data_IF_097587482919
#
_entry.id   IF_097587482919
#
_cell.length_a   1.000
_cell.length_b   1.000
_cell.length_c   1.000
_cell.angle_alpha   90.00
_cell.angle_beta   90.00
_cell.angle_gamma   90.00
#
_symmetry.space_group_name_H-M   'P 1'
#
loop_
_entity.id
_entity.type
_entity.pdbx_description
1 polymer ?
#
# COMPACT_ATOMS: atom_id res chain seq x y z
N UNK A 1 -15.31 4.90 30.52
CA UNK A 1 -14.60 3.49 30.69
C UNK A 1 -15.98 2.27 30.19
N UNK A 2 -15.07 2.53 29.33
CA UNK A 2 -15.73 0.81 27.90
C UNK A 2 -14.04 0.85 27.35
N UNK A 3 -13.53 -0.34 27.62
CA UNK A 3 -12.37 -0.91 26.94
C UNK A 3 -12.79 -1.21 25.33
N UNK A 4 -11.82 -1.03 24.41
CA UNK A 4 -11.78 -0.80 23.44
C UNK A 4 -10.23 -1.58 23.09
N UNK A 5 -9.79 -2.59 23.77
CA UNK A 5 -8.34 -2.97 23.63
C UNK A 5 -8.88 -3.95 22.47
N UNK A 6 -8.66 -3.44 21.48
CA UNK A 6 -8.48 -4.62 19.88
C UNK A 6 -7.08 -5.44 19.93
N UNK A 7 -7.80 -6.53 20.66
CA UNK A 7 -7.60 -7.86 20.76
C UNK A 7 -6.21 -8.32 19.61
N UNK A 8 -4.89 -8.33 19.74
CA UNK A 8 -4.15 -8.69 18.98
C UNK A 8 -4.45 -9.74 18.32
N UNK A 9 -4.37 -9.86 16.83
CA UNK A 9 -4.76 -11.18 15.99
C UNK A 9 -3.36 -11.61 16.02
N UNK A 10 -3.18 -12.86 16.82
CA UNK A 10 -1.88 -13.65 16.25
C UNK A 10 -1.70 -14.27 15.21
N UNK A 11 -1.07 -13.56 14.27
CA UNK A 11 -0.29 -14.21 13.28
C UNK A 11 0.11 -15.59 13.42
N UNK A 12 -0.51 -16.60 13.53
CA UNK A 12 -0.17 -18.06 13.75
C UNK A 12 -1.17 -19.00 14.39
N UNK A 13 -1.22 -19.53 13.66
CA UNK A 13 -1.88 -21.21 13.53
C UNK A 13 -2.60 -21.78 12.51
N UNK A 14 -1.74 -22.53 11.77
CA UNK A 14 -2.37 -23.80 11.01
C UNK A 14 -1.00 -24.20 10.07
N UNK A 15 0.03 -25.01 10.45
CA UNK A 15 0.21 -26.13 9.92
C UNK A 15 0.52 -27.29 10.97
N UNK A 16 -0.01 -28.10 10.80
CA UNK A 16 0.41 -29.44 10.61
C UNK A 16 0.74 -30.54 10.13
N UNK A 17 1.73 -31.31 10.02
CA UNK A 17 2.56 -32.68 9.42
C UNK A 17 2.61 -32.38 8.44
N UNK A 18 3.91 -32.71 7.64
CA UNK A 18 4.65 -33.87 7.83
C UNK A 18 5.78 -33.15 7.49
N UNK A 19 7.32 -34.32 8.06
CA UNK A 19 8.88 -33.84 7.74
C UNK A 19 8.74 -34.64 6.76
N UNK A 20 10.01 -34.16 5.90
CA UNK A 20 10.80 -35.12 4.79
C UNK A 20 12.08 -34.52 4.08
N UNK A 21 13.14 -34.67 4.63
CA UNK A 21 14.38 -35.38 3.86
C UNK A 21 15.18 -33.92 2.81
N UNK A 22 16.40 -33.87 3.90
CA UNK A 22 17.89 -33.22 2.85
C UNK A 22 17.98 -33.11 1.56
N UNK A 23 18.51 -32.03 0.89
CA UNK A 23 19.40 -32.78 -0.62
C UNK A 23 19.72 -31.26 -0.93
N UNK A 24 20.85 -30.74 -0.86
CA UNK A 24 22.12 -30.26 -1.86
C UNK A 24 21.45 -29.39 -2.65
N UNK A 25 22.49 -27.86 -2.71
CA UNK A 25 22.39 -27.18 -3.56
C UNK A 25 23.32 -27.68 -4.69
N UNK A 26 22.89 -27.31 -6.14
CA UNK A 26 23.27 -26.76 -7.53
C UNK A 26 22.62 -26.50 -8.26
N UNK A 27 22.68 -25.39 -9.47
CA UNK A 27 22.39 -24.56 -10.49
C UNK A 27 21.79 -23.42 -10.76
N UNK A 28 23.38 -23.11 -11.32
CA UNK A 28 23.71 -21.55 -12.18
C UNK A 28 21.76 -21.57 -13.14
N UNK A 29 21.63 -20.95 -14.04
CA UNK A 29 20.96 -20.18 -14.67
C UNK A 29 20.48 -18.90 -15.22
N UNK A 30 21.41 -18.07 -16.23
CA UNK A 30 21.22 -16.85 -16.16
C UNK A 30 19.46 -16.47 -16.64
N UNK A 31 19.05 -15.48 -16.93
CA UNK A 31 18.38 -14.46 -17.86
C UNK A 31 17.82 -12.87 -17.57
N UNK A 32 17.60 -12.44 -18.46
CA UNK A 32 17.22 -11.49 -18.88
C UNK A 32 17.21 -9.90 -17.76
N UNK A 33 18.12 -8.86 -18.55
CA UNK A 33 17.90 -7.57 -17.56
C UNK A 33 16.40 -7.48 -18.11
N UNK A 34 15.61 -6.49 -17.29
CA UNK A 34 14.71 -5.69 -17.61
C UNK A 34 15.22 -4.17 -18.05
N UNK A 35 14.50 -3.67 -19.13
CA UNK A 35 14.66 -2.88 -20.64
C UNK A 35 14.16 -1.81 -19.27
N UNK A 36 14.47 -0.19 -19.84
CA UNK A 36 14.68 0.96 -19.48
C UNK A 36 13.14 1.03 -18.69
N UNK A 37 12.70 1.79 -17.26
CA UNK A 37 12.13 2.40 -16.70
C UNK A 37 12.08 3.64 -17.01
N UNK A 38 10.97 3.84 -17.70
CA UNK A 38 10.83 5.37 -17.42
C UNK A 38 10.63 6.57 -16.08
N UNK A 39 11.44 6.97 -15.60
CA UNK A 39 11.30 7.71 -14.18
C UNK A 39 9.98 8.67 -14.42
N UNK A 40 9.02 8.75 -13.84
CA UNK A 40 7.70 9.47 -14.05
C UNK A 40 8.33 11.14 -13.21
N UNK A 41 7.56 11.53 -13.73
CA UNK A 41 8.11 12.85 -13.36
C UNK A 41 6.91 13.10 -11.60
N UNK A 42 7.94 13.03 -10.44
CA UNK A 42 6.94 12.78 -9.21
C UNK A 42 6.60 14.14 -9.58
N UNK A 43 4.91 14.15 -8.75
CA UNK A 43 4.37 15.20 -8.34
C UNK A 43 4.79 16.10 -7.04
N UNK A 44 4.04 17.07 -7.36
CA UNK A 44 4.77 18.02 -6.57
C UNK A 44 4.06 18.27 -5.14
N UNK A 45 4.52 18.08 -4.06
CA UNK A 45 4.16 18.15 -3.00
C UNK A 45 3.08 19.11 -2.55
N UNK A 46 1.94 19.43 -2.22
CA UNK A 46 0.79 20.60 -1.98
C UNK A 46 1.48 21.03 -0.58
N UNK A 47 1.08 22.13 -0.61
CA UNK A 47 1.55 23.51 0.79
C UNK A 47 1.54 22.93 1.73
N UNK A 48 2.47 22.59 2.74
CA UNK A 48 2.25 22.09 4.13
C UNK A 48 2.38 22.96 5.33
N UNK A 49 2.01 22.85 6.35
CA UNK A 49 2.28 23.44 7.40
C UNK A 49 2.00 22.24 8.62
N UNK A 50 3.04 22.79 9.74
CA UNK A 50 3.26 21.88 10.73
C UNK A 50 1.76 22.59 11.55
N UNK A 51 1.48 21.42 12.34
CA UNK A 51 0.20 21.40 13.62
C UNK A 51 1.03 20.58 14.38
N UNK A 52 0.26 20.83 15.67
CA UNK A 52 0.80 19.78 17.21
C UNK A 52 0.77 18.58 17.25
N UNK A 53 1.52 17.67 17.60
CA UNK A 53 1.87 16.59 17.56
C UNK A 53 0.40 15.76 17.75
N UNK A 54 0.83 14.21 17.45
CA UNK A 54 -0.80 13.35 18.39
C UNK A 54 -0.20 12.41 18.70
N UNK A 55 -0.94 11.45 19.30
CA UNK A 55 -0.54 10.15 19.47
C UNK A 55 -1.36 9.14 18.39
N UNK A 56 -0.02 8.21 17.79
CA UNK A 56 0.00 7.24 16.81
C UNK A 56 -0.98 5.98 17.38
N UNK A 57 -1.49 5.69 16.93
CA UNK A 57 -3.41 5.46 17.54
C UNK A 57 -2.91 3.33 17.44
N UNK A 58 -1.81 2.99 16.91
CA UNK A 58 -1.55 1.87 16.93
C UNK A 58 -0.16 1.35 17.65
N UNK A 59 0.79 2.11 17.75
CA UNK A 59 1.92 2.76 18.42
C UNK A 59 2.05 3.04 19.82
N UNK A 60 1.28 4.00 20.55
CA UNK A 60 0.94 4.95 21.19
C UNK A 60 1.63 5.55 21.74
N UNK A 61 2.61 6.59 20.57
CA UNK A 61 3.77 7.44 20.95
C UNK A 61 2.99 8.49 20.02
N UNK A 62 4.09 9.48 20.31
CA UNK A 62 4.10 10.77 20.04
C UNK A 62 4.61 10.88 18.79
N UNK A 63 3.64 11.82 17.90
CA UNK A 63 4.22 11.91 16.22
C UNK A 63 4.20 13.23 15.96
N UNK A 64 4.77 13.71 15.35
CA UNK A 64 4.77 14.93 14.34
C UNK A 64 3.80 14.80 13.44
N UNK A 65 2.74 15.84 12.60
CA UNK A 65 2.11 15.90 12.07
C UNK A 65 1.51 17.32 11.28
N UNK A 66 1.29 16.97 9.85
CA UNK A 66 1.37 18.14 9.15
C UNK A 66 0.08 18.07 8.23
N UNK A 67 -0.51 19.26 7.62
CA UNK A 67 -1.34 19.43 7.05
C UNK A 67 -1.23 19.95 5.30
N UNK A 68 -1.38 19.31 4.75
CA UNK A 68 -1.38 19.49 3.51
C UNK A 68 -2.44 20.06 2.62
N UNK A 69 -2.48 21.10 2.13
CA UNK A 69 -4.06 21.62 2.03
C UNK A 69 -3.65 21.05 -0.16
N UNK A 70 -4.76 20.51 0.00
CA UNK A 70 -5.43 19.74 -1.14
C UNK A 70 -6.38 19.88 -1.91
N UNK A 71 -6.97 20.27 -3.07
CA UNK A 71 -7.72 20.37 -4.13
C UNK A 71 -9.04 20.26 -3.32
N UNK A 72 -9.32 19.35 -2.74
CA UNK A 72 -10.66 18.77 -2.04
C UNK A 72 -10.40 18.85 -0.70
N UNK A 73 -9.86 19.49 0.16
CA UNK A 73 -9.65 19.92 0.95
C UNK A 73 -8.16 19.14 2.09
N UNK A 74 -8.23 19.80 3.10
CA UNK A 74 -7.45 19.63 4.28
C UNK A 74 -6.44 18.24 4.23
N UNK A 75 -5.54 17.39 3.97
CA UNK A 75 -5.11 16.13 4.30
C UNK A 75 -4.40 16.15 5.48
N UNK A 76 -4.55 15.69 6.51
CA UNK A 76 -3.65 15.28 7.37
C UNK A 76 -2.46 14.19 7.15
N UNK A 77 -0.82 14.52 7.45
CA UNK A 77 0.27 13.27 7.31
C UNK A 77 0.75 13.52 8.96
N UNK A 78 0.83 12.28 9.09
CA UNK A 78 1.84 11.62 10.45
C UNK A 78 3.75 11.40 9.69
N UNK A 79 4.40 11.86 10.23
CA UNK A 79 5.69 11.73 10.62
C UNK A 79 6.46 10.75 11.21
N UNK A 80 6.36 9.63 11.39
CA UNK A 80 6.60 8.38 11.98
C UNK A 80 7.95 8.18 11.71
N UNK A 81 8.46 8.32 13.22
CA UNK A 81 10.43 8.18 13.02
C UNK A 81 10.53 6.32 12.83
N UNK A 82 11.40 6.33 12.50
CA UNK A 82 12.46 5.24 12.57
C UNK A 82 12.22 4.51 13.97
N UNK A 83 11.61 3.28 14.39
CA UNK A 83 11.59 2.19 15.19
C UNK A 83 12.78 1.58 14.89
N UNK A 84 14.07 1.23 16.31
CA UNK A 84 14.88 1.16 16.14
C UNK A 84 14.80 -0.63 16.57
N UNK A 85 14.22 -0.57 17.86
CA UNK A 85 13.41 -2.35 18.10
C UNK A 85 12.57 -2.68 16.80
N UNK A 86 12.05 -2.38 15.70
CA UNK A 86 11.77 -2.70 14.60
C UNK A 86 12.36 -3.59 14.29
N UNK A 87 12.23 -5.32 14.42
CA UNK A 87 12.38 -6.13 13.80
C UNK A 87 11.51 -6.79 12.64
N UNK A 88 11.41 -6.60 11.41
CA UNK A 88 10.74 -7.26 10.38
C UNK A 88 10.71 -8.82 10.58
N UNK A 89 9.78 -9.00 11.63
CA UNK A 89 9.02 -10.73 11.73
C UNK A 89 8.32 -11.52 10.14
N UNK A 90 7.85 -11.11 9.70
CA UNK A 90 7.15 -11.42 8.18
C UNK A 90 8.47 -11.33 7.38
N UNK A 91 9.88 -10.28 7.34
CA UNK A 91 10.53 -10.60 6.39
C UNK A 91 11.54 -12.02 6.19
N UNK A 92 11.81 -12.85 7.37
CA UNK A 92 12.28 -14.47 7.10
C UNK A 92 11.61 -15.43 6.45
N UNK A 93 10.23 -15.45 6.31
CA UNK A 93 9.81 -16.85 5.81
C UNK A 93 9.18 -15.98 4.20
N UNK A 94 8.83 -15.05 4.10
CA UNK A 94 8.94 -14.55 2.41
C UNK A 94 10.29 -14.37 2.14
N UNK A 95 11.50 -13.66 2.69
CA UNK A 95 12.72 -13.97 2.30
C UNK A 95 13.40 -15.39 2.01
N UNK A 96 12.94 -16.49 2.79
CA UNK A 96 13.50 -17.63 3.04
C UNK A 96 13.00 -18.68 1.73
N UNK A 97 12.65 -18.12 1.12
CA UNK A 97 12.28 -18.63 -0.55
C UNK A 97 11.25 -19.69 -0.31
N UNK A 98 10.84 -19.97 0.51
CA UNK A 98 9.51 -21.21 0.86
C UNK A 98 8.37 -20.63 0.54
N UNK A 99 7.98 -20.26 -0.75
CA UNK A 99 6.61 -19.98 -1.11
C UNK A 99 5.91 -21.33 -1.54
N UNK A 100 5.05 -22.09 -0.39
CA UNK A 100 4.74 -23.09 -0.73
C UNK A 100 4.14 -23.33 -1.66
N UNK A 101 4.09 -23.33 -2.79
CA UNK A 101 3.49 -23.72 -4.30
C UNK A 101 3.47 -22.05 -4.99
N UNK A 102 4.22 -22.18 -6.10
CA UNK A 102 3.85 -21.27 -7.38
C UNK A 102 3.75 -19.75 -7.07
N UNK A 103 3.58 -18.87 -8.25
CA UNK A 103 3.77 -17.65 -9.00
C UNK A 103 2.32 -17.02 -8.23
N UNK A 104 2.25 -17.28 -6.92
CA UNK A 104 0.80 -16.41 -5.76
C UNK A 104 1.25 -15.92 -4.63
N UNK A 105 2.51 -16.06 -3.76
CA UNK A 105 2.65 -16.09 -3.38
C UNK A 105 3.49 -14.77 -2.85
N UNK A 106 3.54 -13.80 -4.00
CA UNK A 106 4.30 -12.48 -4.45
C UNK A 106 5.99 -12.46 -4.13
N UNK A 107 6.23 -10.99 -4.81
CA UNK A 107 7.89 -11.15 -5.39
C UNK A 107 7.78 -9.45 -4.20
N UNK A 108 9.18 -9.79 -3.78
CA UNK A 108 9.87 -8.65 -2.96
C UNK A 108 10.14 -7.06 -4.24
N UNK A 109 9.61 -6.48 -3.92
CA UNK A 109 10.02 -5.64 -4.82
C UNK A 109 11.46 -4.84 -4.65
N UNK A 110 12.05 -5.03 -5.39
CA UNK A 110 13.15 -4.09 -5.74
C UNK A 110 13.11 -2.91 -5.78
N UNK A 111 13.21 -1.52 -5.12
CA UNK A 111 12.71 -0.30 -4.87
C UNK A 111 13.24 0.62 -6.70
N UNK A 112 13.77 -0.07 -7.28
CA UNK A 112 14.17 0.55 -8.19
C UNK A 112 12.72 0.88 -9.35
N UNK A 113 12.74 2.75 -9.07
CA UNK A 113 12.03 3.19 -9.93
C UNK A 113 10.35 3.65 -8.98
N UNK A 114 10.20 3.59 -8.01
CA UNK A 114 9.22 4.34 -7.68
C UNK A 114 9.58 5.45 -6.31
N UNK A 115 11.05 5.84 -6.69
CA UNK A 115 11.65 6.95 -5.42
C UNK A 115 10.88 6.77 -4.10
N UNK A 116 10.83 5.97 -3.43
CA UNK A 116 10.34 5.35 -2.27
C UNK A 116 11.45 4.70 -2.11
N UNK A 117 13.06 5.63 -1.88
CA UNK A 117 14.22 4.92 -1.73
C UNK A 117 14.36 4.20 0.06
N UNK A 118 13.80 2.58 -0.11
CA UNK A 118 14.45 2.10 1.09
C UNK A 118 15.40 1.75 1.80
N UNK A 119 16.55 2.73 2.39
CA UNK A 119 18.14 2.46 2.66
C UNK A 119 18.02 1.38 3.77
N UNK A 120 17.19 1.37 4.88
CA UNK A 120 16.90 0.12 6.01
C UNK A 120 15.77 -0.52 6.42
N UNK A 121 15.65 -2.09 6.75
CA UNK A 121 14.68 -2.46 6.81
C UNK A 121 13.20 -1.74 7.35
N UNK A 122 14.22 -0.90 8.41
CA UNK A 122 13.48 -0.19 9.64
C UNK A 122 12.38 0.79 9.70
N UNK A 123 12.98 1.72 7.96
CA UNK A 123 11.93 2.41 7.31
C UNK A 123 10.52 1.58 7.08
N UNK A 124 10.16 0.69 6.89
CA UNK A 124 9.14 0.01 6.53
C UNK A 124 7.93 -0.01 7.49
N UNK A 125 8.08 0.71 8.92
CA UNK A 125 7.50 0.83 9.87
C UNK A 125 6.96 2.13 9.86
N UNK A 126 7.70 3.60 8.73
CA UNK A 126 7.54 4.87 8.67
C UNK A 126 6.13 5.59 8.07
N UNK A 127 5.78 4.14 7.00
CA UNK A 127 4.43 4.91 6.21
C UNK A 127 3.49 3.99 6.07
N UNK A 128 2.32 3.84 5.48
CA UNK A 128 1.24 2.70 5.09
C UNK A 128 0.93 2.59 3.20
N UNK A 129 0.34 1.49 3.63
CA UNK A 129 -0.20 1.15 2.06
C UNK A 129 -1.04 2.13 1.13
N UNK A 130 -1.69 3.12 1.74
CA UNK A 130 -2.02 4.45 1.20
C UNK A 130 -1.02 5.23 1.24
N UNK A 131 -0.39 5.68 1.99
CA UNK A 131 0.68 6.72 1.51
C UNK A 131 1.46 5.86 0.17
N UNK A 132 2.24 4.65 0.53
CA UNK A 132 2.98 4.14 -0.62
C UNK A 132 2.04 4.22 -1.94
N UNK A 133 0.67 4.10 -1.61
CA UNK A 133 -0.43 4.06 -3.49
C UNK A 133 -0.69 5.34 -3.99
N UNK A 134 0.09 6.35 -3.14
CA UNK A 134 -0.36 7.58 -3.41
C UNK A 134 0.88 8.90 -3.88
N UNK A 135 1.83 8.24 -3.09
CA UNK A 135 2.61 9.09 -2.57
C UNK A 135 3.54 9.86 -4.03
N UNK A 136 4.20 9.15 -4.83
CA UNK A 136 4.70 9.53 -6.33
C UNK A 136 3.76 10.92 -7.14
N UNK A 137 2.40 10.76 -6.80
CA UNK A 137 1.62 11.80 -7.17
C UNK A 137 1.30 13.27 -6.46
N UNK A 138 1.65 13.07 -5.07
CA UNK A 138 1.57 14.16 -3.78
C UNK A 138 2.59 14.32 -3.11
N UNK A 139 4.16 13.71 -4.19
CA UNK A 139 4.98 13.94 -3.25
C UNK A 139 5.32 13.57 -1.85
N UNK A 140 4.46 12.57 -1.14
CA UNK A 140 4.75 11.64 -0.06
C UNK A 140 6.18 11.02 -0.33
N UNK A 141 7.18 10.77 0.65
CA UNK A 141 8.21 9.70 1.08
C UNK A 141 8.01 8.99 2.08
N UNK A 142 9.36 7.98 2.17
CA UNK A 142 9.28 6.98 3.35
C UNK A 142 9.22 7.29 4.70
N UNK A 143 8.45 8.69 4.75
CA UNK A 143 8.21 8.97 6.38
C UNK A 143 7.25 9.87 6.41
N UNK A 144 6.30 9.64 5.32
CA UNK A 144 5.07 10.09 5.20
C UNK A 144 3.77 9.01 5.87
N UNK A 145 3.01 9.23 6.66
CA UNK A 145 1.95 8.08 6.80
C UNK A 145 0.11 9.09 6.44
N UNK A 146 -0.46 8.31 6.17
CA UNK A 146 -1.73 8.78 6.06
C UNK A 146 -2.97 8.06 6.75
N UNK A 147 -3.41 9.12 8.37
CA UNK A 147 -3.86 7.97 8.92
C UNK A 147 -5.43 8.78 9.39
N UNK A 148 -6.66 8.24 8.94
CA UNK A 148 -7.76 8.44 9.05
C UNK A 148 -8.01 8.93 10.81
N UNK A 149 -7.30 7.85 11.81
CA UNK A 149 -8.01 8.12 13.06
C UNK A 149 -7.43 9.02 13.78
N UNK A 150 -6.51 9.88 13.32
CA UNK A 150 -5.72 10.91 14.06
C UNK A 150 -6.64 12.50 13.81
N UNK A 151 -7.92 12.27 13.55
CA UNK A 151 -8.19 13.49 13.22
C UNK A 151 -10.11 14.22 13.70
N UNK A 152 -9.51 15.08 14.45
CA UNK A 152 -10.35 16.08 15.14
C UNK A 152 -10.15 17.23 14.13
N UNK A 153 -9.63 17.87 13.32
CA UNK A 153 -9.34 18.74 12.33
C UNK A 153 -10.13 18.75 11.12
N UNK A 154 -10.40 18.00 10.39
CA UNK A 154 -10.75 17.37 9.20
C UNK A 154 -12.19 17.07 8.99
N UNK A 155 -12.87 16.89 9.55
CA UNK A 155 -13.88 16.67 9.95
C UNK A 155 -14.42 15.40 9.45
N UNK A 156 -13.48 14.79 10.20
CA UNK A 156 -13.63 13.05 10.45
C UNK A 156 -13.14 12.56 8.69
N UNK A 157 -13.21 13.27 7.91
CA UNK A 157 -12.78 12.62 6.27
C UNK A 157 -11.28 12.04 6.42
N UNK A 158 -11.46 10.93 5.87
CA UNK A 158 -10.17 10.24 5.49
C UNK A 158 -9.08 11.30 4.76
N UNK A 159 -7.76 10.87 5.04
CA UNK A 159 -6.78 11.69 4.02
C UNK A 159 -7.06 11.01 2.72
N UNK A 160 -6.92 9.68 2.78
CA UNK A 160 -6.86 9.05 1.16
C UNK A 160 -8.10 9.54 0.23
N UNK A 161 -9.35 9.68 1.25
CA UNK A 161 -9.75 10.08 0.29
C UNK A 161 -9.53 11.60 -0.18
N UNK A 162 -9.59 12.49 0.06
CA UNK A 162 -9.08 13.58 0.28
C UNK A 162 -8.01 13.87 -0.96
N UNK A 163 -7.31 12.85 -0.91
CA UNK A 163 -6.29 12.97 -2.12
C UNK A 163 -6.75 12.36 -3.51
N UNK A 164 -7.87 10.91 -3.40
CA UNK A 164 -7.99 10.31 -4.30
C UNK A 164 -8.87 11.35 -5.12
N UNK A 165 -9.73 12.49 -4.29
CA UNK A 165 -11.02 13.32 -4.84
C UNK A 165 -10.30 14.31 -5.44
N UNK A 166 -8.79 14.83 -5.04
CA UNK A 166 -8.24 15.58 -5.78
C UNK A 166 -7.17 15.51 -6.80
N UNK A 167 -6.83 14.34 -6.91
CA UNK A 167 -5.53 14.09 -8.15
C UNK A 167 -6.37 12.42 -9.08
N UNK A 168 -6.98 11.96 -8.29
CA UNK A 168 -7.51 10.94 -8.83
C UNK A 168 -9.32 10.85 -9.33
N UNK A 169 -9.55 9.95 -10.49
CA UNK A 169 -10.97 10.11 -11.20
C UNK A 169 -10.61 7.87 -10.97
N UNK A 170 -11.87 7.78 -10.42
CA UNK A 170 -12.73 5.47 -10.21
C UNK A 170 -12.60 6.04 -11.76
N UNK A 171 -11.78 4.73 -12.09
CA UNK A 171 -12.05 4.05 -13.56
C UNK A 171 -12.61 2.80 -13.39
N UNK A 172 -12.57 2.22 -12.56
CA UNK A 172 -13.40 0.81 -12.35
C UNK A 172 -13.64 0.47 -11.19
N UNK A 173 -14.96 -0.36 -10.15
CA UNK A 173 -15.29 -0.72 -9.48
C UNK A 173 -15.68 -2.48 -9.37
N UNK A 174 -15.57 -3.44 -8.33
CA UNK A 174 -15.54 -4.59 -8.43
C UNK A 174 -16.59 -4.81 -7.15
N UNK A 175 -17.74 -5.04 -7.40
CA UNK A 175 -18.27 -5.36 -6.44
C UNK A 175 -18.63 -6.24 -5.24
N UNK A 176 -19.36 -6.34 -4.22
CA UNK A 176 -19.20 -7.23 -3.37
C UNK A 176 -20.45 -8.87 -3.96
N UNK A 177 -20.07 -9.66 -3.98
CA UNK A 177 -19.21 -10.33 -2.90
C UNK A 177 -17.87 -10.39 -3.62
N UNK A 178 -16.77 -9.77 -2.92
CA UNK A 178 -15.43 -10.40 -3.29
C UNK A 178 -15.13 -12.02 -4.05
N UNK A 179 -15.97 -12.33 -4.82
CA UNK A 179 -15.38 -13.90 -4.81
C UNK A 179 -14.22 -14.09 -6.07
N UNK A 180 -14.35 -15.30 -6.28
CA UNK A 180 -13.46 -16.09 -7.55
C UNK A 180 -13.74 -15.34 -9.06
N UNK A 181 -14.95 -15.10 -9.17
CA UNK A 181 -15.38 -13.95 -10.46
C UNK A 181 -14.78 -12.64 -10.42
N UNK A 182 -15.17 -12.14 -9.19
CA UNK A 182 -14.49 -10.74 -9.23
C UNK A 182 -13.02 -10.59 -9.14
N UNK A 183 -12.33 -11.04 -9.01
CA UNK A 183 -11.30 -11.39 -8.79
C UNK A 183 -10.67 -11.85 -10.27
N UNK A 184 -11.29 -12.83 -10.92
CA UNK A 184 -10.87 -12.83 -12.44
C UNK A 184 -11.02 -11.90 -12.93
N UNK A 185 -12.55 -11.62 -12.36
CA UNK A 185 -12.22 -9.82 -13.57
C UNK A 185 -11.52 -8.94 -13.42
N UNK A 186 -11.20 -8.56 -12.32
CA UNK A 186 -9.78 -7.47 -12.08
C UNK A 186 -8.84 -8.00 -12.85
N UNK A 187 -8.63 -9.64 -12.58
CA UNK A 187 -7.18 -10.18 -13.54
C UNK A 187 -7.13 -9.72 -14.81
N UNK A 188 -8.72 -10.35 -15.63
CA UNK A 188 -8.34 -9.84 -16.92
C UNK A 188 -8.82 -8.62 -17.55
N UNK A 189 -9.12 -7.25 -16.48
CA UNK A 189 -10.04 -6.38 -17.03
C UNK A 189 -9.07 -5.47 -17.75
N UNK A 190 -9.16 -5.20 -19.26
CA UNK A 190 -8.67 -4.57 -20.09
C UNK A 190 -8.85 -3.06 -19.66
N UNK A 191 -9.89 -2.71 -18.79
CA UNK A 191 -10.04 -1.32 -18.59
C UNK A 191 -9.00 -0.63 -17.57
N UNK A 192 -8.56 -1.64 -17.14
CA UNK A 192 -6.94 -1.50 -15.81
C UNK A 192 -5.67 -0.87 -16.39
N UNK A 193 -5.04 -0.04 -15.90
CA UNK A 193 -3.70 0.71 -16.40
C UNK A 193 -2.67 0.44 -15.55
N UNK A 194 -1.01 0.42 -15.99
CA UNK A 194 -0.58 0.45 -14.92
C UNK A 194 -0.27 1.66 -14.17
N UNK A 195 0.21 1.36 -13.03
CA UNK A 195 0.01 2.95 -12.00
C UNK A 195 -1.12 2.82 -11.44
N UNK A 196 -2.68 2.39 -12.04
CA UNK A 196 -3.66 2.55 -11.48
C UNK A 196 -3.98 2.54 -9.70
N UNK A 197 -4.58 3.00 -9.24
CA UNK A 197 -4.74 2.70 -7.25
C UNK A 197 -5.93 2.15 -7.46
N UNK A 198 -5.73 1.08 -6.45
CA UNK A 198 -5.90 -0.07 -6.11
C UNK A 198 -6.95 0.18 -4.64
N UNK A 199 -8.14 0.17 -4.44
CA UNK A 199 -8.29 0.56 -2.97
C UNK A 199 -9.12 -0.70 -2.78
N UNK A 200 -9.12 -1.47 -1.57
CA UNK A 200 -9.78 -1.79 -0.90
C UNK A 200 -11.04 -1.11 -0.34
N UNK A 201 -11.94 -1.45 -0.12
CA UNK A 201 -12.95 -0.75 0.61
C UNK A 201 -14.70 -0.96 1.16
N UNK A 202 -14.82 -0.66 2.32
CA UNK A 202 -16.26 -1.59 3.24
C UNK A 202 -17.49 -0.32 2.88
N UNK A 203 -18.48 -1.46 2.91
CA UNK A 203 -20.11 -0.55 2.45
C UNK A 203 -20.62 0.13 3.30
N UNK A 204 -19.65 1.05 4.61
CA UNK A 204 -19.83 1.60 5.77
C UNK A 204 -19.15 3.19 5.49
N UNK A 205 -18.59 3.40 4.68
CA UNK A 205 -17.84 4.66 4.27
C UNK A 205 -16.15 4.23 3.87
N UNK A 206 -15.34 5.79 3.33
CA UNK A 206 -14.48 5.79 3.04
C UNK A 206 -12.98 5.61 3.86
N UNK A 207 -13.17 3.96 4.30
CA UNK A 207 -11.98 3.28 5.12
C UNK A 207 -11.27 2.57 4.27
N UNK A 208 -10.40 2.67 4.22
CA UNK A 208 -9.56 2.26 3.21
C UNK A 208 -8.34 1.08 4.16
N UNK A 209 -8.91 0.27 4.50
CA UNK A 209 -7.68 -1.44 5.03
C UNK A 209 -6.86 -1.30 4.07
N UNK A 210 -6.80 -1.49 2.83
CA UNK A 210 -5.83 -1.32 1.94
C UNK A 210 -5.42 -0.44 1.23
N UNK A 211 -4.62 -0.10 0.27
CA UNK A 211 -4.25 0.47 -1.13
C UNK A 211 -3.07 0.18 -1.76
N UNK A 212 -2.87 -0.02 -2.91
CA UNK A 212 -2.03 -0.55 -4.20
C UNK A 212 -1.76 -0.27 -5.32
N UNK A 213 -1.19 -0.88 -6.36
CA UNK A 213 -1.21 0.02 -7.51
C UNK A 213 -1.04 -1.30 -8.30
N UNK A 214 -1.54 -1.40 -9.53
CA UNK A 214 -2.01 -2.20 -10.43
C UNK A 214 -0.17 -1.95 -11.11
N UNK A 215 -0.03 -3.35 -11.58
CA UNK A 215 0.80 -3.38 -12.27
C UNK A 215 0.45 -4.69 -13.41
N UNK A 216 0.61 -4.87 -14.60
CA UNK A 216 0.37 -5.58 -15.53
C UNK A 216 1.65 -6.44 -15.56
N UNK A 217 1.62 -8.04 -15.71
CA UNK A 217 2.62 -8.36 -15.20
C UNK A 217 2.11 -10.21 -16.24
N UNK A 218 3.00 -10.58 -17.36
CA UNK A 218 2.44 -11.32 -18.21
C UNK A 218 0.93 -10.75 -18.91
N UNK A 219 -0.32 -11.68 -19.43
CA UNK A 219 -1.35 -11.40 -19.39
C UNK A 219 -2.48 -11.24 -18.40
N UNK A 220 -1.80 -11.23 -16.91
CA UNK A 220 -3.08 -10.53 -15.85
C UNK A 220 -2.77 -9.74 -15.21
N UNK A 221 -3.78 -9.09 -14.51
CA UNK A 221 -3.35 -7.53 -13.84
C UNK A 221 -2.96 -8.33 -12.53
N UNK A 222 -1.77 -7.34 -11.81
CA UNK A 222 -1.15 -8.11 -10.04
C UNK A 222 -1.58 -6.57 -9.52
N UNK A 223 -1.30 -6.45 -8.19
CA UNK A 223 -1.24 -5.26 -7.49
C UNK A 223 0.18 -5.44 -6.74
N UNK A 224 0.78 -3.92 -6.49
CA UNK A 224 1.91 -3.77 -5.61
C UNK A 224 1.60 -2.74 -4.59
N UNK A 225 1.93 -3.58 -3.21
CA UNK A 225 1.31 -2.59 -2.49
C UNK A 225 2.11 -3.29 -0.77
N UNK A 226 2.39 -2.50 -0.06
CA UNK A 226 2.81 -2.44 1.08
C UNK A 226 1.86 -3.06 2.25
N UNK A 227 2.05 -4.09 3.02
CA UNK A 227 1.17 -4.99 3.92
C UNK A 227 1.68 -4.73 5.15
N UNK A 228 0.77 -3.80 6.16
CA UNK A 228 1.18 -3.71 7.69
C UNK A 228 2.93 -2.85 8.16
N UNK A 229 3.65 -3.23 8.47
CA UNK A 229 4.48 -2.95 8.66
C UNK A 229 6.02 -3.95 7.79
N UNK A 230 4.88 -5.10 6.63
CA UNK A 230 5.96 -5.89 5.51
C UNK A 230 6.59 -5.12 4.39
N UNK A 231 7.60 -5.67 3.89
CA UNK A 231 8.14 -5.13 2.51
C UNK A 231 6.97 -4.89 1.74
N UNK A 232 6.80 -4.33 0.50
CA UNK A 232 6.41 -3.48 -0.90
C UNK A 232 6.10 -5.10 -1.39
N UNK A 233 5.18 -5.72 -1.60
CA UNK A 233 4.98 -6.92 -2.61
C UNK A 233 4.23 -6.68 -3.63
N UNK A 234 4.55 -7.55 -5.27
CA UNK A 234 3.54 -8.14 -5.92
C UNK A 234 3.16 -8.80 -5.68
N UNK A 235 1.73 -8.64 -5.46
CA UNK A 235 0.99 -10.19 -5.52
C UNK A 235 -0.15 -10.17 -6.31
N UNK A 236 -1.00 -11.09 -6.69
CA UNK A 236 -2.39 -11.64 -7.12
C UNK A 236 -3.55 -10.81 -5.90
N UNK A 237 -4.25 -10.11 -6.35
CA UNK A 237 -5.57 -9.32 -5.91
C UNK A 237 -6.11 -10.86 -4.83
N UNK A 238 -6.40 -11.94 -5.29
CA UNK A 238 -6.95 -13.04 -4.19
C UNK A 238 -6.08 -13.26 -3.22
N UNK A 239 -5.07 -13.02 -3.45
CA UNK A 239 -3.76 -12.73 -2.08
C UNK A 239 -4.01 -11.99 -1.18
N UNK A 240 -4.46 -10.71 -1.46
CA UNK A 240 -4.77 -9.28 -0.78
C UNK A 240 -6.41 -10.02 -0.18
N UNK A 241 -6.75 -10.25 -1.31
CA UNK A 241 -8.33 -10.56 -0.60
C UNK A 241 -8.61 -11.35 0.46
N UNK A 242 -7.41 -12.21 0.87
CA UNK A 242 -7.41 -13.52 1.73
C UNK A 242 -7.04 -13.20 3.35
N UNK A 243 -5.92 -11.35 3.31
CA UNK A 243 -5.38 -10.87 4.14
C UNK A 243 -6.46 -10.52 4.68
N UNK A 244 -7.09 -8.72 3.71
CA UNK A 244 -7.98 -8.13 4.71
C UNK A 244 -9.71 -8.82 4.42
N UNK A 245 -9.76 -10.36 4.45
CA UNK A 245 -10.65 -10.70 4.33
C UNK A 245 -11.85 -10.07 5.53
N UNK A 246 -12.88 -9.66 5.19
CA UNK A 246 -14.16 -9.33 6.26
C UNK A 246 -13.89 -8.39 6.56
N UNK A 247 -12.54 -7.12 5.90
CA UNK A 247 -12.56 -5.68 6.62
C UNK A 247 -12.84 -4.93 5.08
N UNK A 248 -13.41 -5.50 4.22
CA UNK A 248 -13.81 -4.83 2.75
C UNK A 248 -15.12 -5.53 1.96
N UNK A 249 -15.55 -5.08 0.89
CA UNK A 249 -16.40 -5.87 0.32
C UNK A 249 -16.24 -5.08 -1.07
N UNK A 250 -15.95 -3.92 -1.44
CA UNK A 250 -15.79 -3.66 -2.88
C UNK A 250 -14.24 -3.23 -2.88
N UNK A 251 -13.95 -3.50 -4.35
CA UNK A 251 -13.01 -3.09 -4.90
C UNK A 251 -12.87 -1.28 -5.79
N UNK A 252 -12.60 -0.52 -5.27
CA UNK A 252 -12.90 0.64 -6.69
C UNK A 252 -10.88 0.67 -7.15
N UNK A 253 -10.88 0.97 -8.04
CA UNK A 253 -9.85 1.58 -8.95
C UNK A 253 -10.08 2.87 -9.68
N UNK A 254 -9.09 3.66 -9.23
CA UNK A 254 -8.78 4.93 -9.58
C UNK A 254 -7.57 5.19 -10.35
N UNK A 255 -7.58 6.03 -11.17
CA UNK A 255 -6.48 6.98 -12.19
C UNK A 255 -6.29 8.19 -11.72
N UNK A 256 -4.89 8.70 -12.28
CA UNK A 256 -4.92 10.25 -11.92
C UNK A 256 -5.07 10.78 -13.05
N UNK A 257 -5.71 12.05 -12.61
CA UNK A 257 -6.45 12.69 -13.95
C UNK A 257 -5.66 13.72 -15.27
N UNK A 258 -5.67 13.54 -15.68
CA UNK A 258 -5.02 14.09 -17.17
C UNK A 258 -5.07 15.70 -16.76
N UNK A 259 -3.97 15.88 -17.16
CA UNK A 259 -4.21 17.79 -16.97
C UNK A 259 -3.37 18.11 -15.48
N UNK A 260 -3.28 17.48 -14.20
CA UNK A 260 -2.54 18.25 -13.11
C UNK A 260 -1.32 17.35 -13.23
N UNK A 261 -0.47 16.63 -14.12
CA UNK A 261 0.99 16.07 -14.17
C UNK A 261 1.78 17.73 -14.28
N UNK A 262 2.14 18.38 -13.70
CA UNK A 262 2.65 19.80 -13.63
C UNK A 262 1.84 20.98 -13.12
N UNK A 263 1.36 21.63 -12.50
CA UNK A 263 0.99 22.95 -11.86
C UNK A 263 2.08 23.55 -11.05
N UNK A 264 3.23 23.69 -11.83
CA UNK A 264 4.56 24.17 -11.56
C UNK A 264 5.37 24.72 -12.89
N UNK A 265 5.43 25.85 -12.54
CA UNK A 265 6.33 26.72 -13.36
C UNK A 265 5.59 27.90 -14.51
N UNK A 266 5.37 29.25 -13.58
CA UNK A 266 4.89 30.24 -14.67
C UNK A 266 6.01 30.98 -13.33
N UNK A 267 6.80 31.80 -14.90
CA UNK A 267 8.91 32.19 -14.17
C UNK A 267 8.16 33.80 -13.33
#
# INVERSE_FOLDING_TARGET
>A
MGDCLGERVPWLTRRQALLGMAGVLVGCNQSSRPSGRSANPRGVRPPERRIGPATHPWYGIEVPRTVLSCPAGDCILLHVPVRKEYQPDAMIDLLAGNPETAEDDGEIVGDAGQGWAITSPSQLCQFNCCAYAVGDVIGLGPTDWLCGDVNPTTDATNPMQVVLDSYYERVAEFDPPFASSAISAFAASPLLRDDDVVCLAGSRGPEYPHAARVRRRQDRNWVVGKFGEDPILWTPLETVGREFESQFDRVWVFRVRSGRRSAAATP
#
